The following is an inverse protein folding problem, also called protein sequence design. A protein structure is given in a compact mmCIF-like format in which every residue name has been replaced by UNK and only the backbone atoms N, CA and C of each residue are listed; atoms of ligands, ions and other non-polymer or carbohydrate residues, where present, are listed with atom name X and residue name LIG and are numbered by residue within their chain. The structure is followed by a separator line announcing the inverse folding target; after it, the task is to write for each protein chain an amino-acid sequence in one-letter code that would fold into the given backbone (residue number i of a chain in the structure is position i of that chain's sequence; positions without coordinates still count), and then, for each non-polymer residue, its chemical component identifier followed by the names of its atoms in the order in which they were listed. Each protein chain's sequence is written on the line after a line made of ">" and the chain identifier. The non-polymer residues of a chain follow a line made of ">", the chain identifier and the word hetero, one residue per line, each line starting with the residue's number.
data_IF_934056305727
#
_entry.id   IF_934056305727
#
_cell.length_a   1.000
_cell.length_b   1.000
_cell.length_c   1.000
_cell.angle_alpha   90.00
_cell.angle_beta   90.00
_cell.angle_gamma   90.00
#
_symmetry.space_group_name_H-M   'P 1'
#
loop_
_entity.id
_entity.type
_entity.pdbx_description
1 polymer ?
#
# COMPACT_ATOMS: atom_id res chain seq x y z
N UNK A 1 15.49 -43.29 -62.81
CA UNK A 1 15.79 -42.13 -61.76
C UNK A 1 15.64 -40.70 -61.98
N UNK A 2 14.57 -40.96 -60.58
CA UNK A 2 14.08 -39.15 -60.23
C UNK A 2 14.22 -38.75 -59.35
N UNK A 3 14.73 -37.83 -58.47
CA UNK A 3 14.65 -37.43 -57.43
C UNK A 3 13.62 -36.04 -57.75
N UNK A 4 12.47 -36.08 -56.86
CA UNK A 4 11.47 -35.22 -56.53
C UNK A 4 11.99 -34.02 -55.00
N UNK A 5 12.54 -33.06 -55.39
CA UNK A 5 12.87 -32.32 -54.59
C UNK A 5 11.38 -31.34 -54.04
N UNK A 6 11.02 -31.88 -53.15
CA UNK A 6 10.17 -31.31 -52.31
C UNK A 6 10.46 -30.18 -51.62
N UNK A 7 9.98 -28.88 -51.80
CA UNK A 7 10.13 -27.51 -51.26
C UNK A 7 9.77 -27.08 -49.84
N UNK A 8 10.04 -27.44 -48.83
CA UNK A 8 9.74 -26.72 -47.11
C UNK A 8 9.58 -25.51 -47.69
N UNK A 9 8.76 -24.90 -47.77
CA UNK A 9 8.36 -23.34 -47.35
C UNK A 9 8.71 -22.72 -46.27
N UNK A 10 9.61 -22.55 -45.50
CA UNK A 10 9.38 -21.75 -44.42
C UNK A 10 9.21 -20.04 -44.24
N UNK A 11 7.62 -20.03 -44.11
CA UNK A 11 7.25 -18.94 -43.67
C UNK A 11 8.01 -18.09 -42.53
N UNK A 12 8.87 -17.48 -42.31
CA UNK A 12 9.02 -16.74 -41.12
C UNK A 12 8.26 -14.93 -41.79
N UNK A 13 7.24 -15.40 -40.49
CA UNK A 13 6.73 -13.89 -40.16
C UNK A 13 7.53 -13.21 -39.28
N UNK A 14 8.15 -12.21 -39.58
CA UNK A 14 8.78 -11.06 -38.88
C UNK A 14 7.80 -10.09 -38.42
N UNK A 15 7.21 -10.32 -36.94
CA UNK A 15 6.61 -9.41 -36.33
C UNK A 15 7.53 -8.51 -35.88
N UNK A 16 7.58 -7.44 -36.87
CA UNK A 16 8.23 -5.95 -36.67
C UNK A 16 7.60 -5.17 -35.26
N UNK A 17 7.92 -5.47 -34.03
CA UNK A 17 6.91 -4.83 -33.43
C UNK A 17 7.60 -2.99 -33.22
N UNK A 18 6.82 -2.08 -33.28
CA UNK A 18 7.09 -0.75 -32.71
C UNK A 18 7.67 -0.61 -31.22
N UNK A 19 9.25 -0.65 -31.11
CA UNK A 19 9.89 -0.16 -29.80
C UNK A 19 9.34 1.34 -29.57
N UNK A 20 8.41 1.93 -28.68
CA UNK A 20 8.97 2.81 -28.18
C UNK A 20 9.51 3.14 -27.23
N UNK A 21 11.01 3.35 -27.60
CA UNK A 21 12.04 3.80 -27.39
C UNK A 21 11.44 5.80 -25.93
N UNK A 22 10.60 5.51 -25.18
CA UNK A 22 10.40 6.31 -24.31
C UNK A 22 12.00 6.81 -24.06
N UNK A 23 12.82 7.98 -23.97
CA UNK A 23 13.84 8.73 -23.69
C UNK A 23 14.01 8.20 -21.65
N UNK A 24 15.00 7.91 -21.37
CA UNK A 24 14.73 6.93 -20.13
C UNK A 24 15.34 8.78 -19.62
N UNK A 25 15.18 9.41 -18.58
CA UNK A 25 15.77 10.24 -17.84
C UNK A 25 16.14 9.98 -16.33
N UNK A 26 16.27 8.65 -15.64
CA UNK A 26 17.07 8.11 -15.04
C UNK A 26 18.22 8.81 -14.93
N UNK A 27 19.05 9.13 -13.47
CA UNK A 27 20.24 9.67 -13.12
C UNK A 27 21.09 11.08 -14.05
N UNK A 28 19.62 12.08 -14.43
CA UNK A 28 20.13 13.24 -15.19
C UNK A 28 20.29 14.18 -14.23
N UNK A 29 21.33 14.82 -14.33
CA UNK A 29 21.45 15.72 -13.20
C UNK A 29 20.37 17.12 -13.39
N UNK A 30 19.71 17.62 -11.77
CA UNK A 30 18.49 18.18 -11.88
C UNK A 30 19.28 19.29 -10.31
N UNK A 31 18.22 20.31 -11.04
CA UNK A 31 18.73 21.45 -9.76
C UNK A 31 17.46 21.88 -8.97
N UNK A 32 16.20 21.69 -9.89
CA UNK A 32 14.49 22.08 -9.38
C UNK A 32 13.32 20.51 -10.13
N UNK A 33 12.73 20.66 -9.07
CA UNK A 33 11.73 19.17 -9.49
C UNK A 33 11.00 19.10 -11.39
N UNK A 34 11.10 21.39 -11.35
CA UNK A 34 10.52 21.43 -13.20
C UNK A 34 12.03 20.99 -14.28
N UNK A 35 13.04 20.58 -14.01
CA UNK A 35 14.12 20.09 -14.25
C UNK A 35 14.23 18.44 -15.17
N UNK A 36 12.84 17.83 -14.70
CA UNK A 36 12.85 16.62 -14.70
C UNK A 36 11.07 16.39 -15.36
N UNK A 37 10.85 15.68 -16.54
CA UNK A 37 10.04 15.30 -17.14
C UNK A 37 8.86 14.69 -16.18
N UNK A 38 7.48 14.71 -16.24
CA UNK A 38 6.42 14.53 -15.32
C UNK A 38 6.45 13.05 -15.10
N UNK A 39 6.92 11.97 -15.64
CA UNK A 39 7.29 10.55 -14.65
C UNK A 39 8.69 10.71 -13.72
N UNK A 40 9.03 11.87 -14.11
CA UNK A 40 10.66 11.70 -12.80
C UNK A 40 10.86 13.05 -12.03
N UNK A 41 11.18 12.81 -11.18
CA UNK A 41 11.57 13.53 -9.59
C UNK A 41 12.90 13.93 -9.02
N UNK A 42 13.29 15.21 -9.22
CA UNK A 42 14.21 15.74 -8.78
C UNK A 42 15.07 15.39 -7.29
N UNK A 43 15.64 14.37 -7.02
CA UNK A 43 16.25 13.56 -6.09
C UNK A 43 17.46 13.89 -5.47
N UNK A 44 17.80 14.20 -4.33
CA UNK A 44 19.51 13.84 -4.13
C UNK A 44 19.63 12.24 -4.08
N UNK A 45 20.73 12.43 -5.22
CA UNK A 45 21.32 10.48 -4.84
C UNK A 45 22.16 10.24 -4.08
N UNK A 46 22.77 11.32 -2.82
CA UNK A 46 23.19 11.59 -1.33
C UNK A 46 23.87 12.52 -0.90
N UNK A 47 24.07 13.03 0.01
CA UNK A 47 24.59 13.92 0.69
C UNK A 47 25.74 14.10 -0.22
N UNK A 48 25.81 15.80 -1.05
CA UNK A 48 27.10 16.39 -1.06
C UNK A 48 27.29 15.48 -2.68
N UNK A 49 26.51 14.98 -3.26
CA UNK A 49 26.89 14.16 -4.87
C UNK A 49 26.15 14.65 -6.01
N UNK A 50 25.40 15.90 -5.60
CA UNK A 50 24.01 16.58 -6.60
C UNK A 50 23.05 16.02 -6.90
N UNK A 51 22.33 16.41 -7.28
CA UNK A 51 20.72 15.77 -7.29
C UNK A 51 20.18 15.06 -9.14
N UNK A 52 19.40 14.04 -9.17
CA UNK A 52 19.29 13.36 -10.51
C UNK A 52 17.32 13.27 -10.64
N UNK A 53 17.49 13.17 -12.11
CA UNK A 53 15.94 12.55 -12.26
C UNK A 53 15.87 11.48 -12.13
N UNK A 54 15.07 10.86 -10.97
CA UNK A 54 14.64 9.33 -10.56
C UNK A 54 13.29 9.20 -10.77
N UNK A 55 12.75 8.02 -11.59
CA UNK A 55 11.50 7.94 -12.32
C UNK A 55 10.17 8.16 -10.84
N UNK A 56 9.40 8.81 -10.73
CA UNK A 56 8.22 8.62 -9.50
C UNK A 56 7.85 7.09 -9.63
N UNK A 57 8.20 7.18 -8.98
CA UNK A 57 7.67 5.37 -8.71
C UNK A 57 7.70 4.23 -9.76
N UNK A 58 8.77 3.46 -9.90
CA UNK A 58 9.50 2.46 -10.62
C UNK A 58 8.55 1.50 -10.24
N UNK A 59 8.69 0.45 -11.05
CA UNK A 59 7.65 -1.52 -10.40
C UNK A 59 8.29 -1.56 -9.24
N UNK A 60 8.40 -1.64 -8.40
CA UNK A 60 8.53 -2.27 -7.05
C UNK A 60 9.17 -1.33 -5.66
N UNK A 61 8.91 -0.52 -6.07
CA UNK A 61 8.61 0.90 -5.31
C UNK A 61 7.35 1.15 -4.55
N UNK A 62 6.24 0.41 -3.47
CA UNK A 62 5.76 0.77 -3.09
C UNK A 62 6.48 1.82 -1.91
N UNK A 63 5.95 3.27 -1.71
CA UNK A 63 6.73 4.16 -0.98
C UNK A 63 6.82 3.75 0.46
N UNK A 64 8.40 3.28 0.60
CA UNK A 64 8.39 2.72 2.01
C UNK A 64 7.42 3.58 3.38
N UNK A 65 7.09 2.42 3.99
CA UNK A 65 6.01 3.15 5.11
C UNK A 65 6.61 3.75 6.44
N UNK A 66 7.35 4.71 6.00
CA UNK A 66 8.37 5.56 6.67
C UNK A 66 8.05 6.76 7.55
N UNK A 67 6.84 7.25 7.19
CA UNK A 67 6.19 7.54 8.75
C UNK A 67 5.69 7.02 9.77
N UNK A 68 5.92 7.75 11.17
CA UNK A 68 6.10 7.26 12.61
C UNK A 68 5.03 6.36 12.55
N UNK A 69 5.29 5.10 13.42
CA UNK A 69 4.45 4.05 13.37
C UNK A 69 3.49 4.93 14.05
N UNK A 70 2.00 5.18 13.67
CA UNK A 70 0.66 5.60 14.37
C UNK A 70 0.32 5.10 15.70
N UNK A 71 -0.30 5.53 16.35
CA UNK A 71 -1.19 4.80 17.37
C UNK A 71 -2.31 4.70 17.54
N UNK A 72 -2.95 3.85 18.33
CA UNK A 72 -4.21 3.68 18.51
C UNK A 72 -4.93 4.85 18.88
N UNK A 73 -4.68 5.43 19.36
CA UNK A 73 -5.75 6.61 20.37
C UNK A 73 -5.69 7.87 19.34
N UNK A 74 -4.56 8.36 19.21
CA UNK A 74 -4.57 9.20 18.16
C UNK A 74 -5.10 9.55 16.91
N UNK A 75 -4.30 8.07 16.15
CA UNK A 75 -4.27 7.84 14.54
C UNK A 75 -5.08 6.82 13.78
N UNK A 76 -5.70 5.27 14.91
CA UNK A 76 -6.39 4.50 14.41
C UNK A 76 -7.63 4.56 14.81
N UNK A 77 -7.88 4.99 16.42
CA UNK A 77 -9.23 4.17 16.31
C UNK A 77 -10.26 5.56 15.98
N UNK A 78 -10.03 7.20 15.13
CA UNK A 78 -10.69 7.65 14.88
C UNK A 78 -11.25 6.72 13.46
N UNK A 79 -10.70 6.33 12.73
CA UNK A 79 -10.65 5.77 11.45
C UNK A 79 -11.21 4.44 11.43
N UNK A 80 -11.16 3.42 12.53
CA UNK A 80 -11.90 2.25 12.55
C UNK A 80 -13.33 2.84 13.15
N UNK A 81 -13.53 3.92 14.05
CA UNK A 81 -14.69 4.65 14.27
C UNK A 81 -15.33 5.06 12.90
N UNK A 82 -15.23 5.59 12.56
CA UNK A 82 -15.50 6.50 11.00
C UNK A 82 -15.92 5.32 10.12
N UNK A 83 -14.95 4.39 9.75
CA UNK A 83 -15.26 3.06 8.49
C UNK A 83 -15.79 2.08 8.49
N UNK A 84 -16.08 1.18 10.49
CA UNK A 84 -15.65 -0.18 10.72
C UNK A 84 -16.82 -0.52 12.04
N UNK A 85 -16.91 1.01 12.72
CA UNK A 85 -17.61 0.46 14.50
C UNK A 85 -18.98 -0.15 14.12
N UNK A 86 -20.15 1.13 13.38
CA UNK A 86 -21.08 1.51 13.22
C UNK A 86 -22.42 0.52 13.72
N UNK A 87 -23.08 -0.38 12.98
CA UNK A 87 -24.09 -1.04 13.19
C UNK A 87 -23.10 -2.90 13.18
N UNK A 88 -21.94 -2.40 12.74
CA UNK A 88 -20.91 -3.65 12.24
C UNK A 88 -20.36 -4.20 13.29
N UNK A 89 -18.96 -3.57 13.57
CA UNK A 89 -18.19 -3.63 14.34
C UNK A 89 -18.20 -3.46 15.71
N UNK A 90 -18.84 -2.34 16.30
CA UNK A 90 -19.11 -1.69 17.72
C UNK A 90 -19.66 -2.97 18.73
N UNK A 91 -20.47 -1.96 19.97
CA UNK A 91 -20.95 -2.89 20.84
C UNK A 91 -22.00 -3.32 20.02
N UNK A 92 -22.74 -2.73 19.53
CA UNK A 92 -23.78 -3.42 18.33
C UNK A 92 -23.46 -4.20 16.75
N UNK A 93 -23.67 -5.35 16.98
CA UNK A 93 -23.26 -6.12 15.44
C UNK A 93 -24.15 -6.77 14.59
N UNK A 94 -25.59 -5.76 14.71
CA UNK A 94 -26.96 -6.10 13.71
C UNK A 94 -26.08 -6.33 12.56
N UNK A 95 -25.51 -6.07 11.74
CA UNK A 95 -24.92 -6.04 10.40
C UNK A 95 -23.99 -7.08 10.06
N UNK A 96 -23.32 -7.18 10.62
CA UNK A 96 -22.06 -8.24 10.70
C UNK A 96 -22.37 -9.46 11.09
N UNK A 97 -23.03 -9.78 12.24
CA UNK A 97 -23.31 -10.82 12.73
C UNK A 97 -21.62 -11.87 13.58
N UNK A 98 -20.98 -10.14 13.66
CA UNK A 98 -19.74 -10.79 14.72
C UNK A 98 -19.60 -10.41 16.12
N UNK A 99 -20.08 -11.29 16.99
CA UNK A 99 -20.04 -10.54 18.21
C UNK A 99 -18.60 -11.22 18.89
N UNK A 100 -17.44 -12.13 18.35
CA UNK A 100 -16.27 -12.30 18.93
C UNK A 100 -15.45 -11.31 18.75
N UNK A 101 -15.59 -10.48 18.05
CA UNK A 101 -14.66 -9.14 18.47
C UNK A 101 -15.43 -7.31 18.51
N UNK A 102 -14.37 -6.61 19.02
CA UNK A 102 -15.11 -5.33 18.79
C UNK A 102 -13.86 -4.42 18.21
N UNK A 103 -13.72 -2.88 17.41
CA UNK A 103 -13.36 -2.12 16.65
C UNK A 103 -13.21 -1.06 17.97
N UNK A 104 -14.53 -0.94 18.85
CA UNK A 104 -14.25 0.40 19.02
C UNK A 104 -13.78 0.59 20.90
N UNK A 105 -12.75 -0.48 20.88
CA UNK A 105 -12.04 -0.98 22.11
C UNK A 105 -10.56 -1.68 21.66
N UNK A 106 -9.50 -1.31 22.68
CA UNK A 106 -8.54 -1.61 21.71
C UNK A 106 -8.16 -3.35 22.42
N UNK A 107 -7.97 -3.44 23.62
CA UNK A 107 -7.56 -4.35 24.28
C UNK A 107 -9.19 -5.42 24.23
N UNK A 108 -8.71 -6.70 24.73
CA UNK A 108 -10.05 -7.69 24.75
C UNK A 108 -10.14 -7.32 26.14
N UNK A 109 -11.48 -7.67 26.21
CA UNK A 109 -12.41 -8.10 27.29
C UNK A 109 -13.31 -9.15 26.90
N UNK A 110 -13.86 -9.80 28.19
CA UNK A 110 -14.66 -10.94 28.74
C UNK A 110 -14.99 -11.61 27.86
N UNK A 111 -13.70 -11.76 26.85
CA UNK A 111 -13.61 -12.80 25.83
C UNK A 111 -13.74 -12.46 24.36
N UNK A 112 -14.21 -11.36 24.26
CA UNK A 112 -14.52 -10.72 23.29
C UNK A 112 -12.71 -9.65 22.95
N UNK A 113 -12.70 -10.17 21.10
CA UNK A 113 -11.42 -9.40 20.98
C UNK A 113 -11.59 -7.74 20.84
N UNK A 114 -10.41 -6.81 21.32
CA UNK A 114 -10.50 -6.12 20.81
C UNK A 114 -9.59 -5.72 19.68
N UNK A 115 -9.55 -4.39 19.45
CA UNK A 115 -8.73 -4.38 18.23
C UNK A 115 -7.31 -4.62 17.62
N UNK A 116 -6.68 -4.74 19.01
CA UNK A 116 -4.79 -5.21 18.81
C UNK A 116 -5.22 -5.95 18.85
N UNK A 117 -5.64 -7.50 18.98
CA UNK A 117 -5.93 -8.70 18.59
C UNK A 117 -6.38 -9.07 17.43
N UNK A 118 -6.90 -7.95 16.94
CA UNK A 118 -7.53 -8.00 14.98
C UNK A 118 -6.54 -7.26 14.37
N UNK A 119 -5.57 -6.53 14.63
CA UNK A 119 -4.41 -5.91 13.95
C UNK A 119 -4.24 -6.65 12.96
N UNK A 120 -3.97 -7.84 12.66
CA UNK A 120 -3.72 -8.65 11.90
C UNK A 120 -4.67 -8.56 10.48
N UNK A 121 -5.98 -8.89 10.99
CA UNK A 121 -7.04 -9.05 10.16
C UNK A 121 -7.81 -7.82 9.71
N UNK A 122 -7.62 -6.42 10.19
CA UNK A 122 -8.14 -5.70 10.35
C UNK A 122 -6.91 -5.06 8.87
N UNK A 123 -5.43 -5.18 9.11
CA UNK A 123 -4.56 -5.28 8.06
C UNK A 123 -5.05 -5.69 6.44
N UNK A 124 -5.37 -6.86 6.89
CA UNK A 124 -5.68 -8.10 5.92
C UNK A 124 -6.75 -7.45 5.30
N UNK A 125 -7.77 -7.34 5.57
CA UNK A 125 -9.53 -7.18 5.30
C UNK A 125 -9.41 -5.08 4.72
N UNK A 126 -8.97 -4.57 5.61
CA UNK A 126 -9.19 -3.33 4.94
C UNK A 126 -8.19 -2.35 4.23
N UNK A 127 -6.85 -3.25 4.35
CA UNK A 127 -5.62 -2.60 3.36
C UNK A 127 -5.51 -3.71 2.11
N UNK A 128 -4.97 -4.95 2.26
CA UNK A 128 -4.72 -5.88 1.28
C UNK A 128 -5.97 -6.42 0.73
N UNK A 129 -6.92 -6.55 1.20
CA UNK A 129 -7.89 -7.24 0.37
C UNK A 129 -9.10 -6.25 0.02
N UNK A 130 -9.17 -5.08 0.89
CA UNK A 130 -10.57 -4.09 0.31
C UNK A 130 -11.45 -4.51 0.19
N UNK A 131 -12.03 -5.69 1.62
CA UNK A 131 -13.22 -6.09 1.20
C UNK A 131 -14.02 -6.20 2.37
N UNK A 132 -13.32 -5.01 3.81
CA UNK A 132 -13.82 -4.49 4.49
C UNK A 132 -13.55 -2.81 4.74
N UNK A 133 -14.79 -1.82 5.05
CA UNK A 133 -15.87 -2.56 4.66
C UNK A 133 -16.74 -2.89 4.00
N UNK A 134 -18.07 -3.36 3.98
CA UNK A 134 -18.52 -4.31 2.66
C UNK A 134 -18.41 -3.64 1.67
N UNK A 135 -17.72 -3.68 0.08
CA UNK A 135 -18.28 -2.86 -0.73
C UNK A 135 -19.66 -2.08 -1.45
N UNK A 136 -19.90 -1.64 -2.08
CA UNK A 136 -21.28 -1.25 -2.37
C UNK A 136 -22.82 -1.07 -1.18
N UNK A 137 -21.72 -1.48 0.15
CA UNK A 137 -23.53 -0.78 1.35
C UNK A 137 -23.30 0.52 1.56
N UNK A 138 -22.69 1.56 0.51
CA UNK A 138 -22.98 2.85 0.95
C UNK A 138 -22.35 3.33 2.21
N UNK A 139 -21.30 2.60 2.71
CA UNK A 139 -20.85 2.52 4.28
C UNK A 139 -19.61 3.24 3.69
N UNK A 140 -18.91 4.56 4.80
CA UNK A 140 -17.87 5.05 4.34
C UNK A 140 -16.61 4.25 4.35
N UNK A 141 -16.07 4.19 3.16
CA UNK A 141 -14.40 3.39 2.96
C UNK A 141 -13.04 3.90 3.39
N UNK A 142 -12.28 3.56 4.20
CA UNK A 142 -10.94 4.03 4.05
C UNK A 142 -10.33 4.73 3.17
N UNK A 143 -9.50 5.75 3.29
CA UNK A 143 -8.73 6.35 2.27
C UNK A 143 -7.49 5.79 2.25
N UNK A 144 -7.01 6.10 0.71
CA UNK A 144 -5.81 5.46 0.96
C UNK A 144 -4.12 5.87 1.91
N UNK A 145 -4.58 7.01 2.53
CA UNK A 145 -4.23 7.59 3.36
C UNK A 145 -4.01 7.21 5.15
N UNK A 146 -5.69 6.78 5.02
CA UNK A 146 -5.76 6.15 6.29
C UNK A 146 -5.75 4.54 6.28
N UNK A 147 -5.48 3.92 5.10
CA UNK A 147 -4.64 2.58 4.57
C UNK A 147 -3.61 2.47 5.15
N UNK A 148 -3.00 3.53 4.94
CA UNK A 148 -1.31 3.96 4.54
C UNK A 148 -1.24 3.67 6.43
N UNK A 149 -2.05 4.41 7.34
CA UNK A 149 -2.10 4.63 8.94
C UNK A 149 -2.36 3.15 9.20
N UNK A 150 -2.91 2.49 8.83
CA UNK A 150 -3.92 1.08 9.66
C UNK A 150 -2.46 -0.25 9.38
N UNK A 151 -1.84 0.16 7.85
CA UNK A 151 -0.79 -0.45 7.75
C UNK A 151 0.48 -0.34 8.74
N UNK A 152 0.39 0.76 8.87
CA UNK A 152 2.09 1.08 9.43
C UNK A 152 1.62 0.52 11.03
N UNK A 153 0.32 0.71 11.68
CA UNK A 153 -0.18 0.56 13.07
C UNK A 153 -0.23 -1.05 13.74
N UNK A 154 -0.51 -1.87 12.06
CA UNK A 154 -0.57 -3.12 12.41
C UNK A 154 0.65 -3.64 12.22
N UNK A 155 1.55 -3.51 11.32
CA UNK A 155 2.61 -3.83 11.09
C UNK A 155 3.63 -3.31 12.07
N UNK A 156 3.69 -2.24 12.85
CA UNK A 156 4.47 -1.86 13.84
C UNK A 156 3.98 -2.92 15.31
N UNK A 157 3.14 -3.83 15.40
CA UNK A 157 2.75 -4.25 16.59
C UNK A 157 1.67 -3.80 17.36
N UNK A 158 0.82 -2.64 16.49
CA UNK A 158 -0.54 -2.50 16.72
C UNK A 158 -0.43 -1.26 18.44
N UNK A 159 0.44 -0.10 18.46
CA UNK A 159 0.60 0.31 19.38
C UNK A 159 -0.47 1.03 20.15
N UNK A 160 -0.32 1.34 21.42
CA UNK A 160 -1.97 1.58 22.20
C UNK A 160 -1.81 3.46 21.64
N UNK A 161 -1.73 4.04 23.18
CA UNK A 161 -1.38 5.26 23.04
C UNK A 161 0.53 5.48 23.61
N UNK A 162 0.90 6.45 23.10
CA UNK A 162 2.63 6.65 23.62
C UNK A 162 3.61 6.04 23.16
N UNK A 163 2.93 5.23 22.54
CA UNK A 163 3.89 3.50 22.78
C UNK A 163 4.49 4.04 21.00
N UNK A 164 4.14 4.83 20.05
CA UNK A 164 4.75 5.28 18.94
C UNK A 164 5.55 6.29 18.43
N UNK A 165 6.96 5.54 18.13
CA UNK A 165 7.94 6.25 17.50
C UNK A 165 9.29 5.29 17.94
N UNK A 166 10.21 5.43 17.00
CA UNK A 166 11.07 5.52 16.18
C UNK A 166 11.15 4.97 14.69
N UNK A 167 11.57 5.16 13.43
CA UNK A 167 11.90 4.29 12.56
C UNK A 167 13.44 4.10 13.48
N UNK A 168 13.46 2.27 13.32
CA UNK A 168 14.84 1.85 14.01
C UNK A 168 15.75 2.17 12.61
N UNK A 169 16.61 3.73 12.81
CA UNK A 169 18.11 3.85 11.84
C UNK A 169 18.89 2.95 12.34
N UNK A 170 18.99 1.36 11.71
CA UNK A 170 20.13 0.26 11.56
C UNK A 170 21.28 1.01 11.46
N UNK A 171 22.54 0.92 12.16
CA UNK A 171 23.55 0.61 12.03
C UNK A 171 24.16 0.31 11.15
#
# INVERSE_FOLDING_TARGET
>A
MRIHLSLLGLCAAAAAGCTIEAPDFSGKSCQSPADCPSAYTCVAARSGAGRTCEVLNGPGVTEPNDGPVPTWCSDIQPILAANCVSSCHGATTKDSGRADFRLDMYEADGGVAGAKLMAPRIHARAVTFRTMPPPGRGLPEPTEDERSLINRWASGGAPFCGDGGTPDSGS
#
